data_IF_430296350554
#
_entry.id   IF_430296350554
#
_cell.length_a   1.000
_cell.length_b   1.000
_cell.length_c   1.000
_cell.angle_alpha   90.00
_cell.angle_beta   90.00
_cell.angle_gamma   90.00
#
_symmetry.space_group_name_H-M   'P 1'
#
loop_
_entity.id
_entity.type
_entity.pdbx_description
1 polymer ?
#
# COMPACT_ATOMS: atom_id res chain seq x y z
N UNK A 1 20.31 -72.47 1.31
CA UNK A 1 21.38 -71.38 1.62
C UNK A 1 22.04 -70.94 0.16
N UNK A 2 21.66 -69.40 0.11
CA UNK A 2 22.36 -68.15 -0.85
C UNK A 2 21.71 -66.83 -0.21
N UNK A 3 21.74 -66.22 0.64
CA UNK A 3 21.75 -65.08 0.87
C UNK A 3 22.33 -63.77 -0.20
N UNK A 4 21.83 -63.06 -0.57
CA UNK A 4 22.05 -61.68 -0.70
C UNK A 4 21.07 -60.33 -0.67
N UNK A 5 20.89 -60.05 0.32
CA UNK A 5 20.01 -58.72 0.64
C UNK A 5 20.81 -57.52 -0.02
N UNK A 6 20.13 -57.25 -0.67
CA UNK A 6 20.81 -55.33 -1.43
C UNK A 6 19.93 -54.42 -0.84
N UNK A 7 19.94 -53.66 0.05
CA UNK A 7 19.30 -52.62 0.75
C UNK A 7 19.95 -51.47 0.09
N UNK A 8 18.90 -50.45 -0.81
CA UNK A 8 20.00 -49.21 -1.18
C UNK A 8 18.16 -48.66 -1.87
N UNK A 9 18.38 -47.22 -1.64
CA UNK A 9 18.75 -46.27 -0.60
C UNK A 9 17.30 -44.92 -0.65
N UNK A 10 17.11 -44.46 0.36
CA UNK A 10 16.16 -43.42 0.66
C UNK A 10 16.21 -42.71 0.08
N UNK A 11 16.54 -41.65 -0.90
CA UNK A 11 16.99 -40.51 -1.48
C UNK A 11 15.99 -39.29 -1.12
N UNK A 12 16.43 -39.34 0.65
CA UNK A 12 15.71 -38.30 0.80
C UNK A 12 16.12 -36.87 0.49
N UNK A 13 15.68 -36.62 -0.97
CA UNK A 13 15.64 -35.46 -1.51
C UNK A 13 15.32 -34.00 -0.28
N UNK A 14 16.31 -34.07 0.31
CA UNK A 14 15.96 -32.50 1.08
C UNK A 14 15.08 -31.48 -0.26
N UNK A 15 14.44 -30.82 0.29
CA UNK A 15 13.44 -30.12 -0.07
C UNK A 15 14.17 -29.11 0.06
N UNK A 16 15.66 -28.25 0.12
CA UNK A 16 15.84 -26.96 0.46
C UNK A 16 14.54 -26.10 0.32
N UNK A 17 13.99 -25.83 1.18
CA UNK A 17 12.85 -24.59 1.43
C UNK A 17 13.85 -23.18 1.19
N UNK A 18 13.43 -22.94 0.08
CA UNK A 18 14.91 -21.57 -0.38
C UNK A 18 13.90 -20.79 0.87
N UNK A 19 14.35 -20.20 1.34
CA UNK A 19 13.91 -19.11 2.24
C UNK A 19 12.63 -18.14 1.44
N UNK A 20 11.47 -18.60 1.85
CA UNK A 20 10.50 -17.36 1.05
C UNK A 20 11.04 -16.20 1.64
N UNK A 21 11.60 -15.54 0.73
CA UNK A 21 11.68 -13.91 0.61
C UNK A 21 9.92 -13.56 0.68
N UNK A 22 9.37 -13.07 2.38
CA UNK A 22 8.24 -12.77 2.27
C UNK A 22 8.58 -11.23 2.03
N UNK A 23 8.46 -11.19 0.45
CA UNK A 23 8.05 -9.81 0.13
C UNK A 23 7.14 -8.67 0.33
N UNK A 24 7.14 -8.51 1.94
CA UNK A 24 5.92 -7.49 2.68
C UNK A 24 6.19 -6.35 1.47
N UNK A 25 5.10 -6.37 0.84
CA UNK A 25 4.20 -5.29 -0.38
C UNK A 25 4.30 -4.33 1.04
N UNK A 26 5.08 -3.27 0.89
CA UNK A 26 4.59 -1.59 1.33
C UNK A 26 3.31 -1.65 0.41
N UNK A 27 2.47 -1.96 0.97
CA UNK A 27 1.27 -1.19 0.41
C UNK A 27 1.20 0.55 0.94
N UNK A 28 1.10 1.71 0.33
CA UNK A 28 1.15 3.02 0.81
C UNK A 28 -0.53 3.34 0.75
N UNK A 29 -1.01 4.60 1.05
CA UNK A 29 -2.22 4.78 1.10
C UNK A 29 -2.19 6.68 1.37
N UNK A 30 -3.81 7.17 1.14
CA UNK A 30 -3.91 8.62 1.18
C UNK A 30 -5.42 8.99 2.01
N UNK A 31 -5.31 9.57 3.48
CA UNK A 31 -6.46 9.59 4.09
C UNK A 31 -6.93 11.59 3.28
N UNK A 32 -7.81 11.62 2.82
CA UNK A 32 -8.40 12.75 2.38
C UNK A 32 -9.81 13.04 3.26
N UNK A 33 -9.41 14.34 3.94
CA UNK A 33 -10.25 15.50 4.50
C UNK A 33 -10.63 16.68 4.27
N UNK A 34 -11.61 16.83 4.80
CA UNK A 34 -12.40 18.46 3.96
C UNK A 34 -13.37 18.24 3.21
N UNK A 35 -14.24 19.75 3.40
CA UNK A 35 -15.90 19.76 3.00
C UNK A 35 -16.36 18.50 3.92
N UNK A 36 -16.43 18.27 4.82
CA UNK A 36 -17.10 17.07 5.30
C UNK A 36 -16.69 15.77 5.18
N UNK A 37 -16.12 15.53 3.92
CA UNK A 37 -15.20 14.33 3.95
C UNK A 37 -14.20 13.85 5.06
N UNK A 38 -14.40 12.99 5.99
CA UNK A 38 -13.38 12.81 7.30
C UNK A 38 -12.92 11.24 6.70
N UNK A 39 -11.50 11.59 6.73
CA UNK A 39 -10.59 10.73 7.14
C UNK A 39 -11.04 9.63 5.91
N UNK A 40 -11.23 9.98 4.52
CA UNK A 40 -11.61 9.07 3.44
C UNK A 40 -10.44 7.95 2.81
N UNK A 41 -10.40 7.24 3.22
CA UNK A 41 -8.52 6.32 3.07
C UNK A 41 -8.91 5.68 1.27
N UNK A 42 -8.25 6.19 0.31
CA UNK A 42 -7.69 6.01 -0.65
C UNK A 42 -5.95 4.72 -0.91
N UNK A 43 -6.25 3.55 -1.44
CA UNK A 43 -4.92 2.73 -1.33
C UNK A 43 -4.22 3.65 -2.39
N UNK A 44 -2.92 3.62 -2.72
CA UNK A 44 -2.11 3.88 -4.02
C UNK A 44 -2.39 3.55 -4.79
N UNK A 45 -2.70 4.02 -5.99
CA UNK A 45 -3.22 3.64 -7.30
C UNK A 45 -4.72 3.30 -7.75
N UNK A 46 -5.49 3.98 -7.08
CA UNK A 46 -6.86 4.39 -6.95
C UNK A 46 -7.55 5.79 -6.94
N UNK A 47 -8.22 5.74 -7.38
CA UNK A 47 -9.24 7.22 -7.46
C UNK A 47 -10.65 7.07 -6.53
N UNK A 48 -11.03 7.61 -6.71
CA UNK A 48 -12.89 7.63 -6.25
C UNK A 48 -13.42 9.08 -6.23
N UNK A 49 -14.45 9.16 -6.23
CA UNK A 49 -15.42 11.00 -6.07
C UNK A 49 -16.03 10.92 -5.12
N UNK A 50 -16.21 11.60 -4.07
CA UNK A 50 -16.84 11.84 -3.25
C UNK A 50 -17.29 13.20 -3.48
N UNK A 51 -18.51 13.02 -2.65
CA UNK A 51 -19.27 14.21 -2.63
C UNK A 51 -19.43 14.94 -0.52
N UNK A 52 -18.93 16.07 -0.93
CA UNK A 52 -18.34 17.15 0.37
C UNK A 52 -19.78 17.20 0.61
N UNK A 53 -19.89 18.26 2.03
CA UNK A 53 -21.14 18.56 2.88
C UNK A 53 -21.42 19.65 2.10
N UNK A 54 -20.79 20.39 0.91
CA UNK A 54 -21.47 21.84 0.14
C UNK A 54 -22.16 21.27 -1.29
N UNK A 55 -22.08 19.88 -1.14
CA UNK A 55 -22.34 19.39 -2.31
C UNK A 55 -21.76 19.47 -3.30
N UNK A 56 -20.37 20.08 -3.41
CA UNK A 56 -19.42 19.70 -4.30
C UNK A 56 -19.47 17.74 -4.95
N UNK A 57 -19.05 17.77 -5.71
CA UNK A 57 -17.58 16.35 -5.71
C UNK A 57 -16.36 16.71 -6.37
N UNK A 58 -16.04 15.94 -5.45
CA UNK A 58 -14.40 15.82 -5.87
C UNK A 58 -13.90 15.18 -6.30
N UNK A 59 -12.76 14.63 -7.15
CA UNK A 59 -12.06 13.35 -7.48
C UNK A 59 -11.01 13.42 -6.93
N UNK A 60 -10.78 12.16 -5.77
CA UNK A 60 -9.61 12.41 -5.09
C UNK A 60 -9.35 10.87 -5.54
N UNK A 61 -7.61 11.20 -5.89
CA UNK A 61 -6.60 10.12 -6.30
C UNK A 61 -5.45 10.24 -5.62
N UNK A 62 -5.43 8.52 -4.90
CA UNK A 62 -3.91 8.37 -4.56
C UNK A 62 -2.73 7.31 -5.48
N UNK A 63 -2.00 8.12 -6.21
CA UNK A 63 -1.24 7.80 -7.00
C UNK A 63 0.26 7.34 -5.74
N UNK A 64 1.46 6.92 -6.83
CA UNK A 64 2.92 6.43 -6.68
C UNK A 64 3.61 7.68 -7.09
N UNK A 65 4.57 7.89 -6.16
CA UNK A 65 5.44 8.97 -6.52
C UNK A 65 6.81 8.68 -6.06
N UNK A 66 7.79 9.02 -7.46
CA UNK A 66 9.04 8.91 -6.69
C UNK A 66 10.17 9.91 -5.42
N UNK A 67 9.72 10.78 -5.92
CA UNK A 67 9.67 11.22 -4.65
C UNK A 67 8.86 11.96 -3.72
N UNK A 68 9.98 11.79 -2.15
CA UNK A 68 8.73 11.92 -0.92
C UNK A 68 8.36 13.01 -0.83
N UNK A 69 6.88 13.34 -0.64
CA UNK A 69 6.10 14.66 -0.11
C UNK A 69 6.33 14.46 1.17
N UNK A 70 6.15 13.20 2.24
CA UNK A 70 6.21 12.94 3.21
C UNK A 70 7.39 11.76 3.62
N UNK A 71 8.59 11.94 4.47
CA UNK A 71 9.45 11.09 4.76
C UNK A 71 9.43 9.93 5.03
N UNK A 72 9.50 8.57 4.11
CA UNK A 72 9.01 7.26 3.64
C UNK A 72 8.33 6.63 3.41
N UNK A 73 7.44 7.70 2.86
CA UNK A 73 5.85 7.49 1.95
C UNK A 73 5.89 7.65 0.84
N UNK A 74 5.90 6.98 -0.02
CA UNK A 74 6.14 7.16 -1.23
C UNK A 74 4.66 7.11 -2.38
N UNK A 75 3.91 7.73 -1.49
CA UNK A 75 2.26 8.05 -1.74
C UNK A 75 2.33 9.32 -2.27
N UNK A 76 1.34 10.02 -3.45
CA UNK A 76 1.26 11.27 -3.72
C UNK A 76 -0.56 11.75 -3.76
N UNK A 77 -1.04 12.29 -3.55
CA UNK A 77 -2.59 12.68 -3.21
C UNK A 77 -2.68 13.80 -4.51
N UNK A 78 -3.48 13.80 -4.93
CA UNK A 78 -4.35 14.71 -5.64
C UNK A 78 -6.15 14.75 -5.56
N UNK A 79 -6.69 16.23 -5.67
CA UNK A 79 -7.78 16.35 -5.61
C UNK A 79 -8.42 17.28 -6.72
N UNK A 80 -9.08 16.87 -7.64
CA UNK A 80 -9.14 17.39 -9.39
C UNK A 80 -8.29 17.66 -9.70
N UNK A 81 -7.47 16.60 -9.67
CA UNK A 81 -6.08 16.67 -10.47
C UNK A 81 -4.67 17.29 -9.89
N UNK A 82 -5.38 18.29 -9.20
CA UNK A 82 -4.30 19.26 -8.03
C UNK A 82 -3.75 18.60 -6.92
N UNK A 83 -2.52 18.55 -7.00
CA UNK A 83 -2.01 18.43 -5.38
C UNK A 83 -2.17 19.60 -4.30
N UNK A 84 -2.90 19.17 -3.28
CA UNK A 84 -3.31 19.87 -2.26
C UNK A 84 -1.88 20.34 -1.45
N UNK A 85 -2.59 22.03 -0.84
CA UNK A 85 -1.31 22.34 0.24
C UNK A 85 -1.98 21.59 1.39
N UNK A 86 -0.99 21.48 2.45
CA UNK A 86 -0.71 20.93 3.58
C UNK A 86 -1.24 19.57 3.80
N UNK A 87 -0.19 18.68 3.07
CA UNK A 87 -0.05 17.23 3.22
C UNK A 87 0.64 16.77 4.05
N UNK A 88 0.46 16.15 5.33
CA UNK A 88 1.40 15.76 6.37
C UNK A 88 1.53 14.17 6.67
N UNK A 89 2.19 13.40 7.15
CA UNK A 89 2.26 12.20 7.54
C UNK A 89 0.88 11.77 8.65
N UNK A 90 0.31 10.68 8.17
CA UNK A 90 -0.85 9.89 8.77
C UNK A 90 -0.41 9.64 10.40
N UNK A 91 -0.68 10.12 12.09
CA UNK A 91 -0.40 9.66 12.98
C UNK A 91 -0.79 7.95 13.32
N UNK A 92 -1.36 7.81 12.80
CA UNK A 92 -1.87 6.04 13.12
C UNK A 92 -1.48 5.08 12.15
N UNK A 93 -1.05 5.56 10.67
CA UNK A 93 -0.90 4.50 9.61
C UNK A 93 0.76 5.22 9.46
N UNK A 94 1.52 5.20 9.34
CA UNK A 94 3.16 5.28 8.85
C UNK A 94 3.53 4.75 7.71
N UNK A 95 2.61 4.59 6.82
CA UNK A 95 2.66 4.36 5.29
C UNK A 95 1.68 5.06 4.92
N UNK A 96 0.89 6.08 5.64
CA UNK A 96 -0.19 6.98 4.62
C UNK A 96 -0.11 8.64 4.74
N UNK A 97 -0.11 9.57 4.10
CA UNK A 97 -0.19 10.99 3.88
C UNK A 97 -1.90 11.10 4.36
N UNK A 98 -1.62 12.34 5.11
CA UNK A 98 -3.22 12.99 5.23
C UNK A 98 -3.27 13.77 4.11
N UNK A 99 -4.37 14.31 3.30
CA UNK A 99 -4.57 14.95 1.94
C UNK A 99 -5.70 15.94 2.59
N UNK A 100 -5.75 17.03 2.24
CA UNK A 100 -6.75 17.83 2.66
C UNK A 100 -7.43 18.24 1.54
N UNK A 101 -8.97 18.32 1.14
CA UNK A 101 -10.08 19.04 0.19
C UNK A 101 -10.21 20.18 0.68
N UNK A 102 -9.78 20.97 -0.24
CA UNK A 102 -9.88 22.38 -0.39
C UNK A 102 -10.88 22.81 -1.49
#
# INVERSE_FOLDING_TARGET
MRAFTVAAALLVAGVQAAPALESRQIIYGCYFSGDGVVNQYVSVGHDIDVTGTSGKSYHIDCGTTSGQIVPNVFAKCTVDGKQPAGITANESDKNAINCPIS
#
